data_IF_861924824158
#
_entry.id   IF_861924824158
#
_cell.length_a   1.000
_cell.length_b   1.000
_cell.length_c   1.000
_cell.angle_alpha   90.00
_cell.angle_beta   90.00
_cell.angle_gamma   90.00
#
_symmetry.space_group_name_H-M   'P 1'
#
loop_
_entity.id
_entity.type
_entity.pdbx_description
1 polymer ?
#
# COMPACT_ATOMS: atom_id res chain seq x y z
N UNK A 1 8.43 -4.18 10.97
CA UNK A 1 7.86 -4.09 9.27
C UNK A 1 9.10 -3.07 9.21
N UNK A 2 9.46 -3.68 7.48
CA UNK A 2 10.74 -2.59 6.67
C UNK A 2 9.63 -2.05 5.72
N UNK A 3 8.71 -1.22 5.06
CA UNK A 3 8.77 -0.39 4.23
C UNK A 3 9.62 0.02 3.34
N UNK A 4 10.05 -0.62 1.68
CA UNK A 4 10.60 -0.11 0.97
C UNK A 4 10.13 0.83 -0.40
N UNK A 5 9.52 1.65 -0.86
CA UNK A 5 9.51 2.52 -1.70
C UNK A 5 10.03 1.81 -2.87
N UNK A 6 9.35 1.33 -3.98
CA UNK A 6 9.62 0.94 -5.17
C UNK A 6 10.08 2.12 -6.29
N UNK A 7 8.50 2.36 -6.30
CA UNK A 7 8.72 3.54 -7.23
C UNK A 7 7.24 4.57 -7.30
N UNK A 8 7.27 5.73 -7.72
CA UNK A 8 5.93 6.85 -7.41
C UNK A 8 6.50 7.46 -8.65
N UNK A 9 5.18 7.34 -9.48
CA UNK A 9 5.03 8.12 -10.93
C UNK A 9 3.39 7.76 -11.12
N UNK A 10 3.56 9.21 -11.89
CA UNK A 10 2.15 9.34 -12.81
C UNK A 10 1.72 8.59 -14.22
N UNK A 11 0.92 8.66 -14.45
CA UNK A 11 0.75 8.49 -16.09
C UNK A 11 1.62 7.15 -16.87
N UNK A 12 1.24 6.10 -16.30
CA UNK A 12 2.15 4.72 -16.61
C UNK A 12 0.91 3.90 -17.07
N UNK A 13 1.76 3.47 -18.25
CA UNK A 13 0.54 2.30 -18.81
C UNK A 13 0.66 1.18 -17.72
N UNK A 14 -0.59 -0.03 -17.74
CA UNK A 14 -0.69 -0.80 -17.02
C UNK A 14 0.49 -1.97 -17.36
N UNK A 15 0.70 -1.74 -18.74
CA UNK A 15 1.49 -2.69 -19.47
C UNK A 15 3.20 -2.26 -18.68
N UNK A 16 3.57 -0.81 -18.68
CA UNK A 16 4.32 -0.31 -17.48
C UNK A 16 4.75 -0.92 -16.44
N UNK A 17 3.07 -0.75 -15.55
CA UNK A 17 3.16 -1.03 -14.13
C UNK A 17 3.83 -2.68 -13.91
N UNK A 18 2.93 -3.46 -15.19
CA UNK A 18 3.41 -5.01 -15.14
C UNK A 18 4.99 -5.52 -15.64
N UNK A 19 5.78 -4.39 -16.10
CA UNK A 19 6.85 -4.83 -16.76
C UNK A 19 7.86 -4.39 -15.33
N UNK A 20 7.30 -3.32 -14.59
CA UNK A 20 8.25 -2.71 -13.65
C UNK A 20 8.06 -3.65 -12.68
N UNK A 21 6.86 -4.52 -12.21
CA UNK A 21 6.95 -5.35 -11.25
C UNK A 21 7.41 -6.79 -11.91
N UNK A 22 6.95 -6.96 -13.08
CA UNK A 22 8.16 -8.54 -12.85
C UNK A 22 9.53 -8.46 -13.30
N UNK A 23 10.21 -7.25 -13.00
CA UNK A 23 11.70 -7.09 -13.49
C UNK A 23 12.46 -7.10 -11.39
N UNK A 24 11.27 -6.83 -10.18
CA UNK A 24 11.83 -7.14 -9.20
C UNK A 24 11.99 -7.97 -8.67
N UNK A 25 13.61 -8.33 -8.19
CA UNK A 25 14.01 -9.35 -7.80
C UNK A 25 12.71 -10.84 -7.18
N UNK A 26 11.56 -9.96 -6.16
CA UNK A 26 10.64 -9.65 -5.44
C UNK A 26 9.36 -10.33 -6.40
N UNK A 27 9.59 -10.45 -7.90
CA UNK A 27 8.89 -10.73 -8.87
C UNK A 27 7.94 -12.56 -8.30
N UNK A 28 6.85 -12.44 -8.61
CA UNK A 28 5.74 -13.82 -8.11
C UNK A 28 4.97 -13.04 -6.87
N UNK A 29 5.85 -12.28 -5.55
CA UNK A 29 4.78 -12.00 -4.80
C UNK A 29 3.95 -11.14 -5.27
N UNK A 30 2.67 -11.21 -4.19
CA UNK A 30 1.14 -10.79 -4.53
C UNK A 30 1.05 -9.42 -4.05
N UNK A 31 0.60 -8.60 -4.98
CA UNK A 31 0.48 -7.34 -5.15
C UNK A 31 -1.07 -7.08 -4.89
N UNK A 32 -1.24 -6.26 -3.87
CA UNK A 32 -2.35 -5.43 -4.03
C UNK A 32 -2.12 -4.21 -4.27
N UNK A 33 -3.05 -4.11 -5.01
CA UNK A 33 -4.06 -2.89 -5.38
C UNK A 33 -5.07 -2.12 -5.04
N UNK A 34 -5.59 -0.89 -5.47
CA UNK A 34 -6.92 -0.47 -5.18
C UNK A 34 -7.78 -0.89 -5.79
N UNK A 35 -8.72 -1.54 -5.53
CA UNK A 35 -9.90 -2.16 -6.07
C UNK A 35 -11.00 -1.28 -6.37
N UNK A 36 -10.63 -0.13 -6.97
CA UNK A 36 -11.61 0.80 -7.69
C UNK A 36 -11.39 0.83 -9.19
N UNK A 37 -10.15 0.57 -9.66
CA UNK A 37 -9.72 -0.22 -11.34
C UNK A 37 -10.06 -1.61 -11.50
N UNK A 38 -10.95 -2.13 -11.60
CA UNK A 38 -10.76 -3.93 -11.79
C UNK A 38 -10.12 -3.79 -13.11
N UNK A 39 -10.52 -3.26 -14.06
CA UNK A 39 -10.14 -3.43 -15.67
C UNK A 39 -8.50 -3.59 -15.44
N UNK A 40 -7.93 -2.33 -14.83
CA UNK A 40 -6.73 -2.35 -14.88
C UNK A 40 -5.72 -3.49 -13.81
N UNK A 41 -6.81 -3.88 -12.86
CA UNK A 41 -6.30 -5.14 -12.22
C UNK A 41 -6.15 -6.23 -13.51
N UNK A 42 -7.28 -6.63 -13.75
CA UNK A 42 -7.14 -8.12 -14.77
C UNK A 42 -6.16 -7.74 -15.89
N UNK A 43 -5.67 -6.67 -16.38
CA UNK A 43 -5.00 -6.20 -17.62
C UNK A 43 -3.53 -6.31 -16.92
N UNK A 44 -3.38 -6.20 -15.98
CA UNK A 44 -1.87 -5.68 -15.40
C UNK A 44 -1.43 -7.93 -14.69
N UNK A 45 -2.71 -8.49 -14.26
CA UNK A 45 -2.69 -9.72 -14.08
C UNK A 45 -2.87 -10.89 -15.25
N UNK A 46 -2.99 -10.12 -16.79
CA UNK A 46 -2.52 -10.58 -17.75
C UNK A 46 -1.35 -11.02 -18.53
N UNK A 47 -0.73 -9.65 -17.52
CA UNK A 47 0.88 -10.17 -18.35
C UNK A 47 1.65 -10.33 -17.20
N UNK A 48 1.44 -11.60 -16.04
CA UNK A 48 2.01 -12.89 -15.32
C UNK A 48 2.13 -11.73 -14.10
N UNK A 49 1.13 -11.07 -13.50
CA UNK A 49 1.82 -10.24 -12.30
C UNK A 49 0.50 -10.82 -10.89
N UNK A 50 1.12 -11.42 -10.25
CA UNK A 50 -0.05 -12.16 -8.96
C UNK A 50 -0.33 -10.63 -8.68
N UNK A 51 -1.81 -10.51 -8.79
CA UNK A 51 -2.20 -9.15 -8.02
C UNK A 51 -4.02 -9.36 -8.17
N UNK A 52 -4.22 -9.01 -6.90
CA UNK A 52 -5.85 -8.66 -5.97
C UNK A 52 -5.83 -7.25 -6.14
N UNK A 53 -7.28 -7.15 -6.05
CA UNK A 53 -7.82 -5.78 -5.70
C UNK A 53 -8.09 -5.80 -3.55
N UNK A 54 -7.82 -4.63 -2.84
CA UNK A 54 -7.42 -4.51 -1.87
C UNK A 54 -9.29 -4.73 -1.22
N UNK A 55 -9.32 -5.35 -0.38
CA UNK A 55 -10.94 -5.88 0.48
C UNK A 55 -11.55 -4.25 0.93
N UNK A 56 -12.30 -4.18 0.52
CA UNK A 56 -13.09 -2.72 0.86
C UNK A 56 -14.19 -3.35 1.54
N UNK A 57 -14.54 -2.67 2.86
CA UNK A 57 -15.44 -2.76 3.47
C UNK A 57 -16.14 -1.30 4.25
N UNK A 58 -17.22 -1.51 5.15
CA UNK A 58 -17.61 -0.04 5.82
C UNK A 58 -16.49 -0.35 7.14
N UNK A 59 -15.93 0.65 7.41
CA UNK A 59 -15.29 1.04 8.42
C UNK A 59 -13.81 0.72 8.28
N UNK A 60 -13.97 0.35 6.87
CA UNK A 60 -11.92 -0.43 7.20
C UNK A 60 -10.94 0.32 6.75
N UNK A 61 -11.66 1.60 6.06
CA UNK A 61 -10.28 3.03 6.18
C UNK A 61 -9.86 3.40 7.89
N UNK A 62 -10.74 3.42 8.67
CA UNK A 62 -10.61 3.62 9.87
C UNK A 62 -9.75 2.54 10.69
N UNK A 63 -10.26 1.30 10.47
CA UNK A 63 -9.63 0.30 10.93
C UNK A 63 -8.38 -0.22 10.51
N UNK A 64 -8.24 0.24 9.33
CA UNK A 64 -6.76 -0.22 8.51
C UNK A 64 -5.83 0.97 8.84
N UNK A 65 -5.91 2.30 9.20
CA UNK A 65 -5.23 2.84 10.16
C UNK A 65 -5.00 2.50 11.10
N UNK A 66 -5.85 2.64 12.25
CA UNK A 66 -5.19 2.08 13.66
C UNK A 66 -4.46 0.55 13.87
N UNK A 67 -4.79 0.17 12.37
CA UNK A 67 -3.98 -1.77 12.61
C UNK A 67 -2.54 -1.48 11.71
N UNK A 68 -1.77 -0.18 10.91
CA UNK A 68 -1.38 0.43 10.48
C UNK A 68 -0.46 1.05 12.08
N UNK A 69 -0.87 1.90 12.69
CA UNK A 69 -0.50 2.58 13.72
C UNK A 69 -0.19 1.51 14.92
N UNK A 70 -0.97 0.64 14.60
CA UNK A 70 -0.11 -0.49 15.88
C UNK A 70 1.30 -1.14 15.75
N UNK A 71 1.54 -0.84 14.28
CA UNK A 71 2.61 -1.43 13.84
C UNK A 71 4.19 -0.57 14.17
N UNK A 72 5.02 -1.54 14.02
CA UNK A 72 6.88 -0.75 14.42
C UNK A 72 7.17 -1.13 12.75
N UNK A 73 7.16 0.21 12.27
CA UNK A 73 7.15 0.30 11.04
C UNK A 73 8.68 1.22 10.68
N UNK A 74 9.80 0.57 9.93
CA UNK A 74 10.88 1.19 9.53
C UNK A 74 10.76 1.88 8.20
N UNK A 75 11.32 2.59 7.41
CA UNK A 75 11.33 2.78 6.29
C UNK A 75 12.64 2.78 5.33
N UNK A 76 12.75 2.66 4.42
CA UNK A 76 14.38 2.56 3.81
C UNK A 76 14.58 3.85 3.06
N UNK A 77 15.41 3.84 3.25
CA UNK A 77 16.38 5.86 2.32
C UNK A 77 15.54 6.30 1.48
N UNK A 78 15.33 5.27 0.71
CA UNK A 78 14.72 5.58 -0.49
C UNK A 78 13.25 6.07 -0.73
N UNK A 79 12.61 5.93 0.44
CA UNK A 79 10.59 5.76 0.66
C UNK A 79 10.37 7.16 0.89
N UNK A 80 11.40 8.19 0.43
CA UNK A 80 11.26 9.74 0.66
C UNK A 80 10.31 10.20 0.61
N UNK A 81 9.31 10.03 -0.52
CA UNK A 81 7.65 10.37 -1.06
C UNK A 81 6.73 9.54 0.25
N UNK A 82 6.88 8.73 0.30
CA UNK A 82 5.90 7.25 1.51
C UNK A 82 6.09 8.10 3.04
N UNK A 83 7.67 8.67 3.31
CA UNK A 83 7.77 9.42 4.39
C UNK A 83 7.03 10.72 4.66
N UNK A 84 6.93 11.62 3.31
CA UNK A 84 6.54 12.67 3.51
C UNK A 84 5.58 12.64 3.24
N UNK A 85 4.70 11.59 2.81
CA UNK A 85 3.21 11.59 2.67
C UNK A 85 2.77 10.98 4.21
N UNK A 86 3.32 10.38 4.96
CA UNK A 86 3.34 9.67 6.64
C UNK A 86 3.06 11.28 7.55
N UNK A 87 4.38 12.17 7.14
CA UNK A 87 4.67 13.50 7.84
C UNK A 87 3.08 14.12 7.78
N UNK A 88 2.43 14.06 6.80
CA UNK A 88 1.33 15.37 5.79
C UNK A 88 0.14 14.92 5.98
N UNK A 89 -0.59 13.42 5.81
CA UNK A 89 -1.44 12.97 5.92
C UNK A 89 -2.38 12.70 7.91
N UNK A 90 -3.20 13.59 7.64
CA UNK A 90 -3.66 13.97 8.72
C UNK A 90 -5.38 13.52 8.65
N UNK A 91 -5.95 13.27 10.50
CA UNK A 91 -7.59 13.30 9.60
C UNK A 91 -8.20 14.26 9.36
N UNK A 92 -8.91 14.57 9.05
CA UNK A 92 -10.28 15.48 8.06
C UNK A 92 -11.10 16.06 9.05
N UNK A 93 -11.02 17.41 9.07
CA UNK A 93 -12.16 18.00 10.31
C UNK A 93 -13.58 18.65 9.09
N UNK A 94 -14.65 18.47 10.04
CA UNK A 94 -15.81 18.47 9.95
C UNK A 94 -15.86 20.53 10.02
N UNK A 95 -17.08 20.52 9.39
CA UNK A 95 -17.40 21.92 8.90
C UNK A 95 -17.37 23.06 10.59
N UNK A 96 -17.18 22.91 11.56
CA UNK A 96 -17.10 23.33 12.37
C UNK A 96 -16.03 23.50 13.19
N UNK A 97 -15.03 22.35 12.70
CA UNK A 97 -13.25 22.23 12.99
C UNK A 97 -13.04 21.07 13.49
N UNK A 98 -13.92 20.31 13.69
CA UNK A 98 -13.59 19.18 14.88
C UNK A 98 -13.33 17.78 14.09
N UNK A 99 -11.75 17.55 14.53
CA UNK A 99 -11.79 16.38 13.68
C UNK A 99 -12.67 15.07 13.72
N UNK A 100 -12.61 14.72 12.46
CA UNK A 100 -13.09 13.28 12.28
C UNK A 100 -12.70 11.99 12.30
N UNK A 101 -13.31 10.62 12.30
CA UNK A 101 -12.45 9.91 12.72
C UNK A 101 -12.22 8.95 10.85
N UNK A 102 -12.47 10.16 9.73
CA UNK A 102 -12.12 10.16 8.51
C UNK A 102 -10.41 10.64 7.91
N UNK A 103 -9.58 9.90 7.36
CA UNK A 103 -8.65 10.63 6.75
C UNK A 103 -8.87 11.78 5.94
N UNK A 104 -7.99 13.09 5.73
CA UNK A 104 -8.02 13.81 4.80
C UNK A 104 -7.55 13.37 3.34
N UNK A 105 -8.67 13.41 2.45
CA UNK A 105 -8.59 12.86 1.13
C UNK A 105 -8.41 13.86 -0.45
N UNK A 106 -8.31 15.08 0.60
CA UNK A 106 -8.24 16.16 -0.66
C UNK A 106 -7.18 16.27 -1.02
N UNK A 107 -5.98 15.65 -1.08
CA UNK A 107 -4.76 15.74 -1.49
C UNK A 107 -3.95 14.29 -1.65
N UNK A 108 -4.16 13.82 -2.95
CA UNK A 108 -4.05 12.32 -3.13
C UNK A 108 -2.58 12.17 -3.24
N UNK A 109 -1.28 13.28 -3.20
CA UNK A 109 0.13 13.16 -2.90
C UNK A 109 -0.04 12.92 -1.03
N UNK A 110 -0.60 12.85 -0.47
CA UNK A 110 -0.40 12.26 1.02
C UNK A 110 -1.31 11.07 0.72
N UNK A 111 -2.67 11.51 0.69
CA UNK A 111 -3.41 9.62 0.46
C UNK A 111 -2.77 8.68 -0.14
N UNK A 112 -2.28 9.04 -1.33
CA UNK A 112 -2.42 7.28 -2.07
C UNK A 112 -0.91 6.92 -1.55
N UNK A 113 0.11 6.88 -0.93
CA UNK A 113 0.90 6.36 -0.85
C UNK A 113 0.66 5.88 0.89
N UNK A 114 -0.50 6.50 1.87
CA UNK A 114 -0.93 5.96 3.02
C UNK A 114 -2.17 5.18 2.61
N UNK A 115 -3.28 4.92 1.93
CA UNK A 115 -3.76 4.41 0.87
C UNK A 115 -3.08 2.79 0.59
N UNK A 116 -1.80 2.28 -0.32
CA UNK A 116 -1.01 1.93 -0.54
C UNK A 116 -0.65 0.44 0.51
N UNK A 117 -0.11 1.65 1.46
CA UNK A 117 0.48 0.65 2.60
C UNK A 117 -0.73 0.27 3.66
N UNK A 118 -1.93 0.38 3.84
CA UNK A 118 -2.82 0.62 4.08
C UNK A 118 -3.26 -0.75 3.61
N UNK A 119 -3.42 -0.80 1.88
CA UNK A 119 -3.80 -1.91 1.10
C UNK A 119 -2.83 -3.37 1.64
N UNK A 120 -1.59 -2.95 1.51
CA UNK A 120 -0.41 -3.98 1.57
C UNK A 120 -0.83 -4.48 3.10
N UNK A 121 -0.81 -3.87 4.47
CA UNK A 121 -1.30 -4.51 5.61
C UNK A 121 -2.31 -5.35 5.95
N UNK A 122 -3.60 -5.05 5.04
CA UNK A 122 -4.90 -5.89 4.92
C UNK A 122 -4.58 -6.96 4.46
N UNK A 123 -3.64 -7.38 2.81
CA UNK A 123 -3.87 -8.31 2.36
C UNK A 123 -2.77 -9.27 3.24
N UNK A 124 -1.76 -8.70 3.56
CA UNK A 124 -0.90 -9.55 4.66
C UNK A 124 -1.50 -10.35 5.76
N UNK A 125 -2.36 -9.78 6.54
CA UNK A 125 -3.48 -10.10 7.53
C UNK A 125 -3.98 -11.27 6.85
N UNK A 126 -4.77 -10.78 5.76
CA UNK A 126 -5.62 -11.87 4.91
C UNK A 126 -4.81 -13.21 4.75
N UNK A 127 -3.93 -13.41 3.88
CA UNK A 127 -3.04 -14.16 3.79
C UNK A 127 -2.07 -15.25 5.47
N UNK A 128 -2.37 -14.37 6.63
CA UNK A 128 -1.62 -14.93 7.26
C UNK A 128 -3.11 -15.49 8.14
N UNK A 129 -4.21 -15.41 8.13
CA UNK A 129 -5.12 -16.19 8.11
C UNK A 129 -5.41 -17.59 7.65
N UNK A 130 -4.82 -17.61 5.85
CA UNK A 130 -5.55 -18.45 5.07
C UNK A 130 -4.33 -19.57 5.11
N UNK A 131 -3.28 -19.30 5.64
CA UNK A 131 -1.77 -20.32 5.82
C UNK A 131 -1.36 -20.39 7.29
N UNK A 132 -0.76 -21.57 7.73
CA UNK A 132 -0.32 -21.70 8.95
C UNK A 132 1.57 -21.13 9.01
N UNK A 133 1.71 -20.96 7.76
CA UNK A 133 3.54 -20.54 7.56
C UNK A 133 2.71 -18.90 7.24
N UNK A 134 3.76 -17.96 8.29
CA UNK A 134 3.81 -16.50 7.89
C UNK A 134 4.30 -16.10 6.16
N UNK A 135 3.21 -15.71 5.00
CA UNK A 135 3.90 -15.28 4.29
C UNK A 135 3.99 -14.05 4.12
N UNK A 136 5.19 -13.37 4.88
CA UNK A 136 5.57 -12.21 4.76
C UNK A 136 5.80 -11.78 3.11
N UNK A 137 4.81 -10.85 3.51
CA UNK A 137 5.22 -9.35 1.95
C UNK A 137 6.53 -9.62 2.01
N UNK A 138 6.73 -9.75 1.30
CA UNK A 138 8.47 -9.64 1.28
C UNK A 138 8.48 -8.07 0.31
N UNK A 139 8.29 -7.51 1.41
CA UNK A 139 8.96 -5.77 1.11
C UNK A 139 10.18 -6.14 1.50
N UNK A 140 10.98 -6.11 -0.20
CA UNK A 140 12.29 -6.57 -0.17
C UNK A 140 13.48 -6.35 1.17
N UNK A 141 14.04 -7.37 1.73
CA UNK A 141 14.94 -7.49 3.03
C UNK A 141 16.35 -7.23 2.26
N UNK A 142 16.59 -5.52 2.59
CA UNK A 142 17.79 -5.11 2.17
C UNK A 142 18.01 -4.64 3.41
N UNK A 143 18.51 -5.05 4.65
CA UNK A 143 19.64 -4.65 5.61
C UNK A 143 20.34 -3.07 5.19
N UNK A 144 20.22 -2.45 6.08
CA UNK A 144 21.29 -1.43 5.72
C UNK A 144 21.86 -1.03 6.92
N UNK A 145 22.97 -1.53 6.50
CA UNK A 145 24.30 -1.65 7.18
C UNK A 145 24.51 -0.38 6.76
N UNK A 146 24.74 0.49 8.15
CA UNK A 146 25.09 1.90 8.27
C UNK A 146 26.51 1.92 8.11
#
# INVERSE_FOLDING_TARGET
FILDEQFYRKGLSNKAIADYINNLPESGTLVIADSAEPKSIDEISSYGVRIVGAAKGQGSVYQGIQFVQAQKISLTKRSAKTYKAYLNYVFAEDRSGKIINEPDDTNHEWSNPMDALRYGFNGAKIAERETPDPIFATFGTHFVED
#
